data_IF_133133285020
#
_entry.id   IF_133133285020
#
_cell.length_a   1.000
_cell.length_b   1.000
_cell.length_c   1.000
_cell.angle_alpha   90.00
_cell.angle_beta   90.00
_cell.angle_gamma   90.00
#
_symmetry.space_group_name_H-M   'P 1'
#
loop_
_entity.id
_entity.type
_entity.pdbx_description
1 polymer ?
#
# COMPACT_ATOMS: atom_id res chain seq x y z
N UNK A 1 11.80 -59.44 -9.01
CA UNK A 1 11.89 -59.07 -10.91
C UNK A 1 11.50 -57.67 -10.85
N UNK A 2 11.93 -56.15 -10.01
CA UNK A 2 13.06 -55.18 -10.33
C UNK A 2 12.38 -54.75 -11.37
N UNK A 3 12.22 -53.30 -11.64
CA UNK A 3 13.00 -51.85 -12.50
C UNK A 3 12.26 -51.73 -12.97
N UNK A 4 12.55 -49.96 -12.21
CA UNK A 4 12.55 -48.97 -12.45
C UNK A 4 12.41 -48.24 -14.20
N UNK A 5 11.29 -47.01 -13.67
CA UNK A 5 11.97 -45.84 -14.20
C UNK A 5 11.07 -44.79 -13.76
N UNK A 6 11.56 -43.43 -13.50
CA UNK A 6 12.71 -42.73 -13.76
C UNK A 6 12.00 -41.66 -14.49
N UNK A 7 12.36 -40.49 -13.75
CA UNK A 7 12.79 -39.06 -13.67
C UNK A 7 11.18 -38.40 -14.90
N UNK A 8 10.96 -37.22 -14.32
CA UNK A 8 11.13 -35.79 -15.13
C UNK A 8 9.82 -35.57 -16.21
N UNK A 9 9.27 -34.18 -15.87
CA UNK A 9 9.66 -32.58 -16.03
C UNK A 9 8.06 -32.17 -16.23
N UNK A 10 8.43 -30.37 -15.98
CA UNK A 10 7.60 -29.53 -16.71
C UNK A 10 5.86 -29.29 -16.09
N UNK A 11 5.49 -28.61 -15.08
CA UNK A 11 5.52 -27.33 -14.97
C UNK A 11 5.08 -26.49 -16.04
N UNK A 12 3.75 -25.78 -15.83
CA UNK A 12 3.64 -25.01 -16.67
C UNK A 12 1.54 -24.27 -15.90
N UNK A 13 1.76 -24.06 -14.63
CA UNK A 13 0.49 -23.71 -13.89
C UNK A 13 0.26 -21.99 -14.76
N UNK A 14 -0.17 -21.81 -15.42
CA UNK A 14 -0.70 -20.48 -16.26
C UNK A 14 -1.32 -19.53 -15.27
N UNK A 15 -0.86 -18.62 -14.64
CA UNK A 15 -1.64 -17.70 -13.59
C UNK A 15 -2.58 -16.60 -15.00
N UNK A 16 -3.37 -16.56 -14.89
CA UNK A 16 -4.30 -16.00 -15.80
C UNK A 16 -4.85 -14.74 -15.35
N UNK A 17 -4.04 -13.17 -15.44
CA UNK A 17 -4.52 -12.19 -14.83
C UNK A 17 -5.44 -11.49 -15.77
N UNK A 18 -6.84 -11.60 -15.80
CA UNK A 18 -7.62 -10.81 -16.22
C UNK A 18 -7.57 -9.20 -15.73
N UNK A 19 -7.44 -8.58 -16.57
CA UNK A 19 -6.90 -7.03 -15.98
C UNK A 19 -8.20 -6.10 -16.38
N UNK A 20 -9.56 -6.29 -16.04
CA UNK A 20 -10.42 -4.98 -16.57
C UNK A 20 -10.11 -3.59 -15.79
N UNK A 21 -10.12 -2.61 -16.58
CA UNK A 21 -10.05 -1.38 -16.24
C UNK A 21 -11.46 -0.48 -16.46
N UNK A 22 -12.20 -0.44 -15.14
CA UNK A 22 -13.29 0.65 -14.56
C UNK A 22 -12.95 1.64 -13.91
N UNK A 23 -13.21 2.77 -15.09
CA UNK A 23 -12.63 4.58 -14.31
C UNK A 23 -13.81 4.44 -13.89
N UNK A 24 -13.80 4.25 -12.23
CA UNK A 24 -14.79 5.05 -11.09
C UNK A 24 -14.42 6.20 -10.74
N UNK A 25 -15.45 7.16 -10.65
CA UNK A 25 -14.95 8.26 -9.11
C UNK A 25 -14.16 7.70 -7.90
N UNK A 26 -13.06 8.55 -7.54
CA UNK A 26 -12.54 8.05 -6.49
C UNK A 26 -13.71 8.07 -4.80
N UNK A 27 -14.30 6.52 -4.96
CA UNK A 27 -14.66 5.90 -4.23
C UNK A 27 -13.88 5.17 -2.59
N UNK A 28 -14.03 4.99 -1.74
CA UNK A 28 -13.30 4.38 -0.99
C UNK A 28 -13.04 2.74 -1.39
N UNK A 29 -11.42 2.42 -1.89
CA UNK A 29 -11.21 1.64 -2.97
C UNK A 29 -10.51 0.70 -1.40
N UNK A 30 -11.23 -0.72 -1.05
CA UNK A 30 -10.62 -1.77 -0.83
C UNK A 30 -10.00 -2.83 -1.52
N UNK A 31 -8.75 -2.73 -1.27
CA UNK A 31 -8.15 -4.36 -2.31
C UNK A 31 -7.57 -4.87 -1.64
N UNK A 32 -7.59 -6.23 -1.62
CA UNK A 32 -7.08 -7.31 -1.03
C UNK A 32 -5.60 -8.21 -2.05
N UNK A 33 -4.40 -8.51 -1.44
CA UNK A 33 -4.00 -8.39 -1.92
C UNK A 33 -2.97 -10.41 -1.62
N UNK A 34 -2.82 -11.41 -2.05
CA UNK A 34 -2.43 -12.89 -1.09
C UNK A 34 -1.26 -13.46 -1.84
N UNK A 35 -0.48 -13.65 -1.65
CA UNK A 35 1.19 -14.06 -2.45
C UNK A 35 1.74 -15.18 -1.35
N UNK A 36 1.83 -16.32 -2.05
CA UNK A 36 2.59 -17.69 -1.58
C UNK A 36 3.52 -17.85 -2.49
N UNK A 37 4.43 -17.96 -1.74
CA UNK A 37 6.14 -18.35 -2.05
C UNK A 37 5.95 -19.36 -2.56
N UNK A 38 7.34 -20.24 -3.10
CA UNK A 38 8.06 -21.06 -3.41
C UNK A 38 8.01 -22.80 -2.03
N UNK A 39 7.59 -22.37 -0.59
CA UNK A 39 7.42 -22.99 0.55
C UNK A 39 6.22 -22.94 0.97
N UNK A 40 5.22 -22.43 0.36
CA UNK A 40 3.99 -22.36 0.55
C UNK A 40 3.65 -21.30 1.14
N UNK A 41 4.33 -21.00 2.07
CA UNK A 41 4.60 -19.46 3.02
C UNK A 41 3.62 -18.40 2.07
N UNK A 42 2.42 -18.31 3.00
CA UNK A 42 1.63 -16.79 2.15
C UNK A 42 1.64 -15.70 3.34
N UNK A 43 1.80 -14.48 2.44
CA UNK A 43 1.39 -12.89 2.53
C UNK A 43 0.20 -12.69 2.27
N UNK A 44 -0.62 -11.60 3.46
CA UNK A 44 -2.00 -11.08 2.78
C UNK A 44 -1.73 -9.78 2.96
N UNK A 45 -2.04 -9.00 2.27
CA UNK A 45 -2.28 -7.22 2.18
C UNK A 45 -3.48 -6.63 1.72
N UNK A 46 -3.92 -6.05 3.08
CA UNK A 46 -5.01 -5.10 3.02
C UNK A 46 -4.91 -3.66 2.30
N UNK A 47 -5.66 -3.06 1.73
CA UNK A 47 -5.36 -1.52 1.74
C UNK A 47 -7.26 -1.12 1.72
N UNK A 48 -7.19 0.22 1.86
CA UNK A 48 -8.19 0.75 2.04
C UNK A 48 -8.14 2.29 1.78
N UNK A 49 -8.37 2.99 0.64
CA UNK A 49 -8.43 4.13 0.64
C UNK A 49 -9.71 4.94 0.31
N UNK A 50 -9.72 6.05 1.69
CA UNK A 50 -10.96 6.91 1.64
C UNK A 50 -10.60 8.59 1.14
N UNK A 51 -10.97 9.63 0.05
CA UNK A 51 -10.42 10.70 0.40
C UNK A 51 -8.74 11.30 0.42
N UNK A 52 -7.64 10.35 0.20
CA UNK A 52 -6.80 10.77 0.47
C UNK A 52 -6.11 9.93 1.55
N UNK A 53 -7.18 9.62 2.72
CA UNK A 53 -6.33 8.80 3.97
C UNK A 53 -6.20 7.03 3.47
N UNK A 54 -5.54 6.15 3.92
CA UNK A 54 -4.99 4.96 3.42
C UNK A 54 -4.76 4.53 4.79
N UNK A 55 -5.21 3.18 4.92
CA UNK A 55 -5.31 2.49 6.15
C UNK A 55 -4.69 0.88 5.26
N UNK A 56 -3.68 0.61 6.10
CA UNK A 56 -3.48 -0.60 5.29
C UNK A 56 -2.49 -2.08 6.29
N UNK A 57 -2.99 -3.16 6.17
CA UNK A 57 -2.10 -3.79 6.93
C UNK A 57 -1.89 -5.01 5.96
N UNK A 58 -0.62 -5.74 6.24
CA UNK A 58 0.58 -7.02 6.38
C UNK A 58 0.23 -7.68 7.10
N UNK A 59 -0.02 -8.98 6.88
CA UNK A 59 0.15 -10.50 7.80
C UNK A 59 0.83 -11.13 7.08
N UNK A 60 2.40 -11.70 8.00
CA UNK A 60 2.94 -12.33 7.49
C UNK A 60 2.47 -13.93 7.47
N UNK A 61 3.65 -15.07 6.66
CA UNK A 61 3.24 -16.50 7.11
C UNK A 61 3.24 -16.88 8.42
N UNK A 62 3.87 -16.30 9.37
CA UNK A 62 3.80 -16.88 10.65
C UNK A 62 2.30 -15.78 11.61
N UNK A 63 1.66 -15.65 10.81
CA UNK A 63 -0.18 -14.56 11.11
C UNK A 63 0.47 -13.67 12.02
N UNK A 64 1.75 -13.00 11.72
CA UNK A 64 2.22 -11.73 12.58
C UNK A 64 1.74 -10.28 11.38
N UNK A 65 0.54 -9.37 11.96
CA UNK A 65 -0.05 -8.46 11.49
C UNK A 65 0.94 -7.08 11.36
N UNK A 66 1.71 -6.25 10.75
CA UNK A 66 1.93 -4.68 10.77
C UNK A 66 1.09 -4.20 10.00
N UNK A 67 0.38 -2.76 10.73
CA UNK A 67 -0.99 -1.89 9.68
C UNK A 67 -0.02 -0.48 9.61
N UNK A 68 -0.27 0.43 9.38
CA UNK A 68 -0.17 1.86 8.78
C UNK A 68 -1.46 2.70 8.41
N UNK A 69 -1.30 3.57 9.16
CA UNK A 69 -2.64 4.27 8.37
C UNK A 69 -1.60 5.95 8.23
N UNK A 70 -2.50 6.64 7.23
CA UNK A 70 -2.33 7.67 6.61
C UNK A 70 -3.55 8.78 7.01
N UNK A 71 -3.29 10.24 7.53
CA UNK A 71 -4.12 11.01 7.57
C UNK A 71 -3.70 12.09 6.66
N UNK A 72 -4.29 12.56 5.71
CA UNK A 72 -4.12 13.40 4.78
C UNK A 72 -5.34 14.64 5.54
N UNK A 73 -4.84 16.16 5.44
CA UNK A 73 -5.56 16.70 5.47
C UNK A 73 -4.86 18.08 4.54
N UNK A 74 -5.60 19.28 4.22
CA UNK A 74 -4.54 20.25 3.49
C UNK A 74 -3.23 20.62 4.15
N UNK A 75 -3.34 21.17 5.22
CA UNK A 75 -2.24 21.12 5.98
C UNK A 75 -1.57 20.30 6.43
N UNK A 76 -1.38 19.07 6.77
CA UNK A 76 -0.71 18.03 6.97
C UNK A 76 -0.67 16.66 6.22
N UNK A 77 -0.08 15.68 6.65
CA UNK A 77 0.19 13.95 6.43
C UNK A 77 0.81 13.86 8.00
N UNK A 78 -0.26 13.08 8.38
CA UNK A 78 0.35 11.73 9.31
C UNK A 78 -0.11 10.56 9.11
N UNK A 79 1.34 9.70 9.32
CA UNK A 79 1.35 8.41 9.42
C UNK A 79 1.69 7.73 10.67
N UNK A 80 1.46 6.69 11.12
CA UNK A 80 1.14 6.01 12.36
C UNK A 80 1.56 4.55 11.30
N UNK A 81 3.13 4.25 12.30
CA UNK A 81 3.00 2.11 11.84
C UNK A 81 2.66 1.35 13.30
N UNK A 82 2.18 0.90 12.99
CA UNK A 82 2.43 -0.28 14.03
C UNK A 82 2.54 -1.57 13.76
N UNK A 83 3.75 -1.62 14.69
CA UNK A 83 4.62 -3.38 14.43
C UNK A 83 3.57 -4.49 14.58
N UNK A 84 3.71 -5.90 14.97
CA UNK A 84 3.11 -7.06 15.27
C UNK A 84 3.36 -7.09 16.40
N UNK A 85 4.31 -6.56 17.43
CA UNK A 85 3.89 -6.72 18.76
C UNK A 85 3.89 -5.29 19.13
N UNK A 86 3.10 -4.60 18.87
CA UNK A 86 2.43 -3.51 19.03
C UNK A 86 3.04 -2.20 19.32
N UNK A 87 4.30 -2.19 19.19
CA UNK A 87 5.05 -0.92 19.43
C UNK A 87 4.56 0.15 17.61
N UNK A 88 4.34 1.32 18.40
CA UNK A 88 4.18 2.38 17.34
C UNK A 88 5.22 3.31 16.81
N UNK A 89 5.45 3.93 15.59
CA UNK A 89 6.23 4.72 15.24
C UNK A 89 5.33 5.83 14.55
N UNK A 90 4.95 7.24 14.99
CA UNK A 90 4.22 8.19 14.21
C UNK A 90 4.95 9.37 13.52
N UNK A 91 4.95 9.30 12.36
CA UNK A 91 5.33 10.72 11.56
C UNK A 91 4.25 11.86 11.18
N UNK A 92 4.64 12.95 11.74
CA UNK A 92 3.75 14.29 11.02
C UNK A 92 4.65 15.45 9.79
N UNK A 93 3.70 15.30 8.48
CA UNK A 93 4.74 16.81 7.79
C UNK A 93 3.52 17.60 7.67
N UNK A 94 4.05 18.96 8.21
CA UNK A 94 3.20 20.08 7.75
C UNK A 94 3.81 20.51 6.57
N UNK A 95 2.45 21.53 5.65
CA UNK A 95 2.88 22.00 4.86
C UNK A 95 2.77 23.81 4.75
N UNK A 96 3.77 23.92 4.47
CA UNK A 96 3.86 25.71 4.56
C UNK A 96 3.79 26.06 3.40
N UNK A 97 2.19 26.95 3.22
CA UNK A 97 1.53 27.65 1.75
C UNK A 97 2.97 28.61 1.80
N UNK A 98 3.68 28.50 0.71
CA UNK A 98 4.82 29.76 0.13
C UNK A 98 3.68 31.08 -0.02
N UNK A 99 4.00 32.21 0.52
CA UNK A 99 3.55 33.66 0.37
C UNK A 99 3.02 33.83 -0.76
N UNK A 100 1.81 33.82 -1.35
CA UNK A 100 1.73 34.54 -2.84
C UNK A 100 2.62 35.27 -3.05
N UNK A 101 3.36 35.40 -4.66
CA UNK A 101 4.08 36.07 -5.17
C UNK A 101 3.30 37.53 -5.73
N UNK A 102 2.17 37.27 -5.13
CA UNK A 102 1.48 39.02 -5.73
C UNK A 102 1.40 39.84 -4.82
N UNK A 103 1.94 39.78 -3.84
CA UNK A 103 1.90 40.95 -2.61
C UNK A 103 3.46 41.95 -3.07
N UNK A 104 3.85 42.03 -4.14
CA UNK A 104 5.29 42.32 -4.42
C UNK A 104 5.00 43.30 -5.91
N UNK A 105 3.56 44.00 -5.95
CA UNK A 105 3.94 44.77 -7.24
C UNK A 105 3.25 46.39 -7.01
N UNK A 106 2.73 46.54 -5.62
CA UNK A 106 2.23 47.95 -5.14
C UNK A 106 3.02 48.64 -4.48
N UNK A 107 4.10 49.33 -5.03
CA UNK A 107 4.99 50.78 -4.26
C UNK A 107 5.92 51.46 -5.60
N UNK A 108 5.24 51.82 -6.70
CA UNK A 108 6.52 52.64 -7.16
C UNK A 108 5.17 53.07 -8.28
N UNK A 109 4.17 54.05 -8.06
CA UNK A 109 4.09 54.82 -9.03
C UNK A 109 4.84 56.68 -8.97
N UNK A 110 5.31 57.25 -9.48
CA UNK A 110 6.04 58.69 -9.70
C UNK A 110 5.86 60.02 -8.85
#
# INVERSE_FOLDING_TARGET
MTMTQLMTLMATTTVVAATLVITSPAEARSRQTTVTGAQGKTLSRQVTRDHGDVSSSTTGPNGKTASRVVDRSPEATTATVTGPNGQTATRTTTRTTPRPATALHRRNEP
#
